data_IF_439516500168
#
_entry.id   IF_439516500168
#
_cell.length_a   1.000
_cell.length_b   1.000
_cell.length_c   1.000
_cell.angle_alpha   90.00
_cell.angle_beta   90.00
_cell.angle_gamma   90.00
#
_symmetry.space_group_name_H-M   'P 1'
#
loop_
_entity.id
_entity.type
_entity.pdbx_description
1 polymer ?
#
# COMPACT_ATOMS: atom_id res chain seq x y z
N UNK A 1 -8.52 -29.00 -43.40
CA UNK A 1 -7.11 -29.03 -42.64
C UNK A 1 -6.18 -27.82 -42.71
N UNK A 2 -6.39 -26.67 -42.47
CA UNK A 2 -5.31 -25.53 -42.76
C UNK A 2 -4.49 -25.58 -41.45
N UNK A 3 -2.97 -25.54 -42.17
CA UNK A 3 -1.76 -25.90 -41.14
C UNK A 3 -1.32 -23.96 -41.33
N UNK A 4 -1.42 -23.79 -40.25
CA UNK A 4 -0.60 -22.76 -39.85
C UNK A 4 0.85 -22.32 -38.88
N UNK A 5 1.48 -21.98 -39.92
CA UNK A 5 3.27 -22.60 -38.87
C UNK A 5 3.50 -21.26 -37.89
N UNK A 6 4.48 -21.89 -36.90
CA UNK A 6 4.94 -21.16 -36.00
C UNK A 6 5.48 -19.87 -36.33
N UNK A 7 5.40 -19.19 -35.46
CA UNK A 7 6.45 -17.88 -35.30
C UNK A 7 6.82 -17.75 -33.92
N UNK A 8 8.07 -17.69 -33.79
CA UNK A 8 8.87 -17.83 -32.88
C UNK A 8 9.08 -16.41 -32.08
N UNK A 9 9.06 -15.70 -30.94
CA UNK A 9 9.89 -14.56 -30.53
C UNK A 9 10.90 -14.24 -30.46
N UNK A 10 11.29 -13.13 -31.31
CA UNK A 10 12.66 -13.45 -31.43
C UNK A 10 13.36 -12.52 -29.98
N UNK A 11 14.67 -11.98 -29.83
CA UNK A 11 15.35 -11.73 -28.68
C UNK A 11 15.31 -10.73 -28.33
N UNK A 12 15.28 -10.34 -26.61
CA UNK A 12 15.67 -9.38 -25.73
C UNK A 12 16.64 -9.47 -25.41
N UNK A 13 17.54 -8.60 -25.42
CA UNK A 13 19.04 -8.45 -24.96
C UNK A 13 19.06 -8.04 -24.04
N UNK A 14 20.11 -8.02 -23.13
CA UNK A 14 21.34 -7.89 -22.42
C UNK A 14 20.61 -6.54 -21.49
N UNK A 15 20.04 -6.40 -20.07
CA UNK A 15 19.93 -5.57 -19.29
C UNK A 15 21.08 -5.47 -18.46
N UNK A 16 21.97 -4.53 -19.36
CA UNK A 16 23.74 -3.94 -18.91
C UNK A 16 23.62 -3.32 -17.33
N UNK A 17 24.57 -4.75 -16.86
CA UNK A 17 24.97 -4.53 -15.90
C UNK A 17 25.96 -3.04 -15.74
N UNK A 18 25.79 -2.49 -14.66
CA UNK A 18 26.95 -1.07 -14.38
C UNK A 18 27.74 -1.67 -13.22
N UNK A 19 29.49 -1.36 -13.82
CA UNK A 19 30.17 -2.10 -13.09
C UNK A 19 30.31 -0.84 -12.50
N UNK A 20 30.82 -0.29 -11.14
CA UNK A 20 31.73 0.67 -10.30
C UNK A 20 31.46 1.19 -9.37
N UNK A 21 31.18 1.07 -8.19
CA UNK A 21 31.82 1.88 -6.79
C UNK A 21 32.74 0.66 -6.09
N UNK A 22 34.06 1.41 -6.30
CA UNK A 22 35.01 1.03 -5.83
C UNK A 22 34.64 1.02 -4.46
N UNK A 23 35.74 -0.72 -3.61
CA UNK A 23 36.07 -0.61 -2.54
C UNK A 23 36.99 0.62 -1.54
N UNK A 24 36.49 1.56 -0.84
CA UNK A 24 37.26 1.94 0.40
C UNK A 24 37.41 1.16 1.46
N UNK A 25 38.41 -0.01 1.66
CA UNK A 25 38.57 -0.01 3.22
C UNK A 25 39.48 0.70 3.53
N UNK A 26 39.27 0.75 4.93
CA UNK A 26 40.53 1.38 6.39
C UNK A 26 39.38 1.28 7.14
N UNK A 27 39.46 0.32 7.82
CA UNK A 27 39.37 0.12 9.67
C UNK A 27 40.28 0.71 10.47
N UNK A 28 40.37 0.43 11.62
CA UNK A 28 39.46 0.93 12.59
C UNK A 28 39.73 1.69 13.65
N UNK A 29 38.81 3.17 14.82
CA UNK A 29 39.37 3.54 15.55
C UNK A 29 38.29 3.63 16.75
N UNK A 30 38.41 2.88 17.49
CA UNK A 30 37.94 2.45 18.99
C UNK A 30 37.40 4.65 19.64
N UNK A 31 36.30 4.98 19.77
CA UNK A 31 36.18 5.05 20.96
C UNK A 31 34.58 4.99 21.40
N UNK A 32 33.89 5.11 22.71
CA UNK A 32 33.16 4.64 22.87
C UNK A 32 32.22 6.49 23.89
N UNK A 33 31.55 7.20 23.25
CA UNK A 33 30.96 8.14 23.93
C UNK A 33 29.69 7.35 24.90
N UNK A 34 30.28 7.08 26.21
CA UNK A 34 30.01 7.91 27.30
C UNK A 34 28.06 8.50 27.17
N UNK A 35 27.40 7.86 28.12
CA UNK A 35 26.24 8.07 28.81
C UNK A 35 25.81 9.45 28.99
N UNK A 36 25.50 10.41 28.19
CA UNK A 36 25.00 11.86 28.40
C UNK A 36 23.27 11.61 28.50
N UNK A 37 22.51 11.07 29.20
CA UNK A 37 21.73 11.25 29.44
C UNK A 37 21.10 12.97 30.29
N UNK A 38 20.98 13.40 29.06
CA UNK A 38 20.55 14.84 29.12
C UNK A 38 19.39 15.05 27.79
N UNK A 39 18.51 15.65 28.72
CA UNK A 39 16.98 15.40 28.23
C UNK A 39 16.80 16.38 26.84
N UNK A 40 16.30 15.71 25.68
CA UNK A 40 16.72 16.73 24.67
C UNK A 40 14.54 16.49 24.22
N UNK A 41 14.12 17.64 24.19
CA UNK A 41 13.02 18.00 23.99
C UNK A 41 12.14 17.19 22.47
N UNK A 42 11.61 16.07 22.51
CA UNK A 42 10.73 16.17 21.47
C UNK A 42 9.77 17.26 21.31
N UNK A 43 10.06 18.19 20.89
CA UNK A 43 9.42 19.49 20.02
C UNK A 43 8.19 18.46 18.99
N UNK A 44 7.16 18.19 20.00
CA UNK A 44 5.81 17.34 19.31
C UNK A 44 5.84 18.20 17.56
N UNK A 45 6.39 17.83 16.60
CA UNK A 45 5.97 17.97 15.43
C UNK A 45 5.58 17.16 15.00
N UNK A 46 3.68 17.72 15.36
CA UNK A 46 2.34 16.90 14.57
C UNK A 46 2.52 16.11 13.45
N UNK A 47 2.83 14.94 13.31
CA UNK A 47 2.71 14.43 12.04
C UNK A 47 2.30 15.31 11.00
N UNK A 48 2.36 16.00 9.98
CA UNK A 48 1.53 16.97 8.72
C UNK A 48 0.72 15.76 8.74
N UNK A 49 -0.32 15.97 8.93
CA UNK A 49 -1.80 15.19 8.65
C UNK A 49 -1.55 15.36 7.27
N UNK A 50 -1.31 14.04 6.62
CA UNK A 50 -1.23 13.78 5.28
C UNK A 50 -2.95 14.33 4.45
N UNK A 51 -2.78 15.52 3.88
CA UNK A 51 -3.52 16.75 3.53
C UNK A 51 -4.79 15.54 2.70
N UNK A 52 -6.15 15.69 3.26
CA UNK A 52 -7.36 15.07 2.53
C UNK A 52 -7.29 15.33 1.01
N UNK A 53 -7.42 14.40 0.24
CA UNK A 53 -7.62 14.96 -1.30
C UNK A 53 -9.16 14.93 -1.46
N UNK A 54 -9.34 15.85 -2.30
CA UNK A 54 -10.89 16.29 -3.03
C UNK A 54 -10.85 15.46 -4.66
N UNK A 55 -11.21 14.16 -4.81
CA UNK A 55 -11.22 13.44 -5.80
C UNK A 55 -12.34 12.55 -5.67
N UNK A 56 -13.35 12.81 -6.07
CA UNK A 56 -14.85 11.95 -5.68
C UNK A 56 -14.71 10.71 -7.08
N UNK A 57 -14.36 11.32 -8.16
CA UNK A 57 -14.48 9.99 -9.41
C UNK A 57 -13.44 9.06 -8.67
N UNK A 58 -12.31 9.34 -7.63
CA UNK A 58 -10.84 7.61 -7.54
C UNK A 58 -11.62 7.43 -6.38
N UNK A 59 -12.83 8.23 -5.97
CA UNK A 59 -13.07 7.17 -4.45
C UNK A 59 -14.51 6.49 -5.07
N UNK A 60 -15.36 7.26 -5.89
CA UNK A 60 -16.44 6.34 -6.82
C UNK A 60 -15.58 4.73 -6.96
N UNK A 61 -14.73 4.57 -7.66
CA UNK A 61 -13.94 3.26 -8.34
C UNK A 61 -13.33 3.05 -7.26
N UNK A 62 -12.71 3.27 -6.33
CA UNK A 62 -12.03 2.60 -5.19
C UNK A 62 -13.26 2.22 -4.37
N UNK A 63 -14.73 2.45 -4.26
CA UNK A 63 -15.52 1.97 -3.53
C UNK A 63 -16.05 1.00 -4.38
N UNK A 64 -16.59 0.50 -5.46
CA UNK A 64 -17.13 -0.39 -6.76
C UNK A 64 -15.66 -1.26 -6.34
N UNK A 65 -14.30 -1.01 -6.56
CA UNK A 65 -13.38 -2.19 -6.19
C UNK A 65 -13.64 -2.66 -4.63
N UNK A 66 -14.09 -2.04 -4.16
CA UNK A 66 -13.94 -2.57 -2.35
C UNK A 66 -15.23 -3.59 -1.98
N UNK A 67 -16.44 -3.02 -2.85
CA UNK A 67 -17.51 -3.85 -2.84
C UNK A 67 -18.04 -4.97 -3.94
N UNK A 68 -16.92 -4.87 -5.07
CA UNK A 68 -16.96 -6.00 -5.74
C UNK A 68 -15.82 -7.21 -5.10
N UNK A 69 -15.10 -6.37 -4.43
CA UNK A 69 -13.66 -7.64 -4.21
C UNK A 69 -14.22 -8.07 -2.85
N UNK A 70 -15.30 -7.54 -1.52
CA UNK A 70 -15.94 -8.42 -0.86
C UNK A 70 -16.82 -9.09 -1.24
N UNK A 71 -16.97 -8.85 -2.27
CA UNK A 71 -18.28 -10.39 -3.08
C UNK A 71 -17.58 -11.49 -3.51
N UNK A 72 -16.26 -11.20 -3.89
CA UNK A 72 -15.74 -12.59 -4.27
C UNK A 72 -15.30 -13.29 -3.27
N UNK A 73 -15.59 -15.07 -3.93
CA UNK A 73 -15.26 -15.66 -2.59
C UNK A 73 -13.70 -16.43 -2.93
N UNK A 74 -13.19 -16.45 -4.14
CA UNK A 74 -11.46 -16.18 -3.96
C UNK A 74 -10.94 -15.36 -3.27
N UNK A 75 -11.70 -14.51 -2.98
CA UNK A 75 -10.67 -13.08 -1.71
C UNK A 75 -11.07 -13.17 -0.40
N UNK A 76 -11.96 -14.25 0.04
CA UNK A 76 -11.80 -14.90 1.34
C UNK A 76 -11.05 -15.57 1.90
N UNK A 77 -9.43 -15.01 1.40
CA UNK A 77 -8.42 -15.21 1.39
C UNK A 77 -8.13 -14.39 2.65
N UNK A 78 -8.13 -12.94 2.36
CA UNK A 78 -8.55 -11.68 3.29
C UNK A 78 -9.08 -11.87 4.39
N UNK A 79 -8.76 -11.58 5.62
CA UNK A 79 -9.12 -11.45 7.02
C UNK A 79 -10.60 -9.66 7.29
N UNK A 80 -11.12 -9.85 7.58
CA UNK A 80 -11.75 -8.90 7.77
C UNK A 80 -11.27 -7.65 8.38
N UNK A 81 -9.66 -7.90 8.91
CA UNK A 81 -8.62 -7.29 9.09
C UNK A 81 -7.91 -6.19 7.95
N UNK A 82 -7.97 -6.79 7.23
CA UNK A 82 -7.35 -6.67 6.16
C UNK A 82 -8.15 -5.53 5.44
N UNK A 83 -9.54 -6.08 5.27
CA UNK A 83 -10.54 -5.12 4.47
C UNK A 83 -10.49 -3.79 5.77
N UNK A 84 -10.76 -3.90 6.79
CA UNK A 84 -11.13 -2.83 7.54
C UNK A 84 -9.69 -1.70 7.46
N UNK A 85 -8.24 -2.38 7.19
CA UNK A 85 -7.31 -2.06 7.08
C UNK A 85 -7.11 -0.88 5.77
N UNK A 86 -8.14 -1.64 4.48
CA UNK A 86 -8.60 -1.13 3.47
C UNK A 86 -9.41 -0.10 3.17
N UNK A 87 -10.35 -0.03 4.05
CA UNK A 87 -11.53 1.25 4.57
C UNK A 87 -10.77 2.28 5.18
N UNK A 88 -10.06 2.27 5.96
CA UNK A 88 -9.43 3.48 6.89
C UNK A 88 -8.24 3.86 5.95
N UNK A 89 -7.78 3.03 5.33
CA UNK A 89 -6.91 3.64 4.12
C UNK A 89 -7.19 4.82 3.04
N UNK A 90 -8.90 4.73 2.90
CA UNK A 90 -9.43 5.30 1.54
C UNK A 90 -10.50 6.61 2.62
N UNK A 91 -10.49 6.84 3.86
CA UNK A 91 -10.76 7.43 4.81
C UNK A 91 -9.98 8.42 5.15
N UNK A 92 -8.94 7.81 5.36
CA UNK A 92 -7.89 8.44 5.67
C UNK A 92 -6.60 9.44 4.57
N UNK A 93 -7.02 8.99 3.53
CA UNK A 93 -6.35 9.81 2.12
C UNK A 93 -7.29 10.04 1.09
N UNK A 94 -8.82 10.35 1.57
CA UNK A 94 -10.02 11.46 0.94
C UNK A 94 -10.77 11.80 1.37
N UNK A 95 -11.26 13.09 1.06
CA UNK A 95 -12.41 13.68 1.88
C UNK A 95 -13.71 12.94 1.04
N UNK A 96 -14.61 12.32 2.09
CA UNK A 96 -15.84 11.32 1.33
C UNK A 96 -16.74 12.41 1.86
N UNK A 97 -17.76 12.48 0.69
CA UNK A 97 -19.42 12.83 1.10
C UNK A 97 -19.79 11.96 2.13
N UNK A 98 -21.00 12.12 2.81
CA UNK A 98 -21.92 11.38 3.25
C UNK A 98 -22.37 10.31 3.18
N UNK A 99 -22.94 10.09 1.73
CA UNK A 99 -22.82 8.98 0.42
C UNK A 99 -22.12 8.10 0.57
N UNK A 100 -20.91 8.69 0.54
CA UNK A 100 -19.44 7.94 -0.04
C UNK A 100 -19.50 6.99 1.58
N UNK A 101 -19.55 7.82 2.56
CA UNK A 101 -19.21 6.97 4.15
C UNK A 101 -20.17 5.86 4.06
N UNK A 102 -21.39 6.14 3.52
CA UNK A 102 -22.73 5.43 4.62
C UNK A 102 -22.48 4.32 3.42
N UNK A 103 -21.69 3.84 2.01
CA UNK A 103 -21.67 3.10 1.10
C UNK A 103 -20.53 2.55 1.71
N UNK A 104 -19.20 2.67 1.98
CA UNK A 104 -18.15 2.81 2.43
C UNK A 104 -18.33 1.75 4.50
N UNK A 105 -19.17 1.93 5.07
CA UNK A 105 -19.59 1.57 6.13
C UNK A 105 -20.46 0.00 6.04
N UNK A 106 -20.97 -0.02 4.62
CA UNK A 106 -21.74 -1.16 4.58
C UNK A 106 -20.80 -2.42 4.02
N UNK A 107 -19.79 -2.23 3.24
CA UNK A 107 -18.28 -3.17 3.56
C UNK A 107 -17.94 -4.06 4.67
N UNK A 108 -17.21 -3.18 5.52
CA UNK A 108 -17.37 -3.88 6.99
C UNK A 108 -18.44 -4.53 7.84
N UNK A 109 -19.31 -4.21 7.40
CA UNK A 109 -20.70 -4.95 8.14
C UNK A 109 -20.94 -6.29 7.58
N UNK A 110 -20.71 -6.41 6.18
CA UNK A 110 -21.29 -7.79 5.57
C UNK A 110 -20.09 -8.42 6.00
N UNK A 111 -18.56 -7.67 6.34
CA UNK A 111 -17.57 -8.69 6.62
C UNK A 111 -17.32 -9.57 7.90
N UNK A 112 -18.53 -8.66 9.27
CA UNK A 112 -18.61 -9.29 10.38
C UNK A 112 -20.15 -10.17 10.58
N UNK A 113 -20.72 -10.03 9.55
CA UNK A 113 -21.52 -11.05 9.01
C UNK A 113 -21.52 -12.79 9.13
N UNK A 114 -20.43 -12.32 8.03
CA UNK A 114 -19.46 -13.69 7.38
C UNK A 114 -18.78 -14.57 8.31
N UNK A 115 -18.96 -14.81 9.37
CA UNK A 115 -18.44 -15.79 10.94
C UNK A 115 -19.96 -16.54 11.25
N UNK A 116 -20.38 -17.46 10.16
CA UNK A 116 -21.25 -18.24 10.59
C UNK A 116 -20.97 -19.46 9.09
#
# INVERSE_FOLDING_TARGET
>A
MAQARRLKPAGIDSFSECPGRARAALEPRTTPPSIHHTANQMNGKKPAGSRRVLAAHVVEAELEHLDWATRQPALHLFDAGYWRRRVLAVKGRFELTERQLTQLEKIPRRLGSSAE
#
